data_IF_639168634510
#
_entry.id   IF_639168634510
#
_cell.length_a   1.000
_cell.length_b   1.000
_cell.length_c   1.000
_cell.angle_alpha   90.00
_cell.angle_beta   90.00
_cell.angle_gamma   90.00
#
_symmetry.space_group_name_H-M   'P 1'
#
loop_
_entity.id
_entity.type
_entity.pdbx_description
1 polymer ?
#
# COMPACT_ATOMS: atom_id res chain seq x y z
N UNK A 1 -18.51 -7.81 -1.59
CA UNK A 1 -17.20 -7.16 -1.62
C UNK A 1 -16.05 -8.03 -0.96
N UNK A 2 -15.31 -7.49 -1.51
CA UNK A 2 -14.10 -8.36 -0.89
C UNK A 2 -12.65 -7.80 -0.45
N UNK A 3 -12.70 -7.91 0.84
CA UNK A 3 -11.82 -6.69 1.38
C UNK A 3 -10.81 -7.17 1.08
N UNK A 4 -10.46 -8.23 1.23
CA UNK A 4 -8.77 -8.90 0.93
C UNK A 4 -8.09 -8.48 0.07
N UNK A 5 -9.20 -8.64 -1.45
CA UNK A 5 -9.25 -8.53 -2.69
C UNK A 5 -8.64 -6.52 -2.89
N UNK A 6 -9.35 -5.97 -2.19
CA UNK A 6 -9.58 -4.43 -2.25
C UNK A 6 -7.96 -4.29 -1.79
N UNK A 7 -7.84 -4.91 -0.52
CA UNK A 7 -6.47 -4.48 0.23
C UNK A 7 -5.18 -4.98 -0.75
N UNK A 8 -5.19 -5.99 -1.27
CA UNK A 8 -3.92 -6.05 -2.65
C UNK A 8 -3.86 -5.39 -3.59
N UNK A 9 -5.16 -4.98 -4.16
CA UNK A 9 -5.35 -4.49 -5.02
C UNK A 9 -4.51 -2.44 -4.59
N UNK A 10 -4.86 -1.87 -3.34
CA UNK A 10 -4.74 -1.02 -3.00
C UNK A 10 -2.90 -1.01 -2.66
N UNK A 11 -2.57 -2.04 -2.16
CA UNK A 11 -1.08 -2.29 -2.18
C UNK A 11 -0.33 -2.36 -3.61
N UNK A 12 -0.89 -2.64 -4.16
CA UNK A 12 0.01 -2.69 -5.31
C UNK A 12 -0.10 -1.52 -6.20
N UNK A 13 -1.02 -0.72 -5.97
CA UNK A 13 -0.81 0.98 -6.21
C UNK A 13 0.00 1.48 -5.38
N UNK A 14 0.28 0.92 -3.91
CA UNK A 14 0.73 1.71 -3.07
C UNK A 14 2.47 1.48 -3.77
N UNK A 15 2.77 0.11 -4.29
CA UNK A 15 4.08 -0.46 -4.53
C UNK A 15 4.43 0.51 -6.11
N UNK A 16 3.38 0.60 -6.91
CA UNK A 16 3.51 1.44 -8.50
C UNK A 16 3.79 2.60 -7.89
N UNK A 17 3.33 3.00 -6.97
CA UNK A 17 3.36 5.04 -6.87
C UNK A 17 5.31 5.04 -6.50
N UNK A 18 5.32 3.94 -5.50
CA UNK A 18 7.13 3.75 -4.73
C UNK A 18 7.72 3.56 -5.94
N UNK A 19 7.52 2.45 -6.73
CA UNK A 19 8.66 2.63 -8.02
C UNK A 19 8.44 3.66 -8.74
N UNK A 20 7.68 4.13 -9.40
CA UNK A 20 7.74 5.35 -10.46
C UNK A 20 7.58 6.72 -9.69
N UNK A 21 8.60 7.04 -9.17
CA UNK A 21 9.24 7.67 -8.22
C UNK A 21 9.60 9.28 -8.76
N UNK A 22 9.06 9.42 -10.16
CA UNK A 22 9.35 11.08 -10.71
C UNK A 22 8.76 11.95 -10.11
N UNK A 23 7.37 11.91 -10.25
CA UNK A 23 6.91 13.25 -9.52
C UNK A 23 5.94 13.31 -8.42
N UNK A 24 5.66 11.45 -7.75
CA UNK A 24 5.23 11.56 -6.62
C UNK A 24 5.94 11.64 -5.46
N UNK A 25 7.23 11.43 -5.83
CA UNK A 25 8.64 11.47 -4.73
C UNK A 25 8.23 13.53 -4.24
N UNK A 26 8.32 14.15 -5.02
CA UNK A 26 8.31 15.11 -5.00
C UNK A 26 7.68 16.02 -4.22
N UNK A 27 6.24 15.41 -4.05
CA UNK A 27 5.23 16.01 -2.83
C UNK A 27 4.95 15.23 -2.08
N UNK A 28 5.27 13.61 -1.75
CA UNK A 28 5.17 13.02 -0.48
C UNK A 28 6.41 12.20 -0.25
N UNK A 29 6.79 11.83 0.86
CA UNK A 29 8.02 11.31 1.36
C UNK A 29 7.46 9.85 0.83
N UNK A 30 8.76 9.49 0.87
CA UNK A 30 8.39 7.92 0.96
C UNK A 30 8.16 7.00 2.24
N UNK A 31 8.70 7.94 2.86
CA UNK A 31 7.88 7.60 4.70
C UNK A 31 6.64 7.55 4.83
N UNK A 32 5.86 8.26 4.01
CA UNK A 32 4.53 8.32 4.19
C UNK A 32 4.24 7.11 3.14
N UNK A 33 4.41 6.68 2.00
CA UNK A 33 4.04 5.54 1.89
C UNK A 33 4.77 4.26 2.25
N UNK A 34 5.38 4.48 3.07
CA UNK A 34 6.18 3.30 3.34
C UNK A 34 4.99 2.76 4.69
N UNK A 35 4.53 3.63 5.60
CA UNK A 35 3.68 3.72 6.70
C UNK A 35 2.76 2.82 6.09
N UNK A 36 2.07 4.06 4.67
CA UNK A 36 0.58 3.39 3.83
C UNK A 36 0.74 1.90 3.53
N UNK A 37 1.86 1.21 3.18
CA UNK A 37 2.15 0.27 2.66
C UNK A 37 2.05 -0.85 4.02
N UNK A 38 2.93 -1.04 4.81
CA UNK A 38 2.78 -1.53 6.26
C UNK A 38 1.48 -1.64 6.86
N UNK A 39 0.70 -0.31 6.70
CA UNK A 39 -0.61 -0.77 7.34
C UNK A 39 -1.48 -1.86 6.50
N UNK A 40 -1.87 -1.54 5.10
CA UNK A 40 -2.01 -1.96 4.10
C UNK A 40 -1.65 -3.72 4.06
N UNK A 41 -0.55 -3.99 4.61
CA UNK A 41 -0.03 -5.38 4.26
C UNK A 41 -0.90 -6.02 6.06
N UNK A 42 -0.28 -5.16 7.02
CA UNK A 42 -0.95 -5.49 8.19
C UNK A 42 -2.12 -5.78 8.24
N UNK A 43 -3.18 -4.84 7.73
CA UNK A 43 -4.75 -5.23 7.91
C UNK A 43 -4.89 -6.86 6.88
N UNK A 44 -4.20 -6.77 5.95
CA UNK A 44 -4.50 -7.98 5.07
C UNK A 44 -4.09 -9.09 5.47
N UNK A 45 -2.69 -8.92 6.51
CA UNK A 45 -2.66 -10.36 7.27
C UNK A 45 -3.38 -10.60 8.29
N UNK A 46 -4.30 -9.76 8.97
CA UNK A 46 -5.12 -10.10 10.14
C UNK A 46 -6.37 -10.54 9.31
N UNK A 47 -6.19 -10.58 8.20
CA UNK A 47 -7.43 -10.88 7.37
C UNK A 47 -7.59 -12.36 7.02
N UNK A 48 -5.96 -12.61 6.65
CA UNK A 48 -5.88 -14.09 6.66
C UNK A 48 -6.09 -15.26 7.49
N UNK A 49 -5.56 -14.42 9.04
CA UNK A 49 -5.32 -15.30 9.93
C UNK A 49 -6.60 -15.23 10.30
N UNK A 50 -7.74 -14.26 10.30
CA UNK A 50 -9.21 -14.90 10.59
C UNK A 50 -10.10 -16.14 9.88
#
# INVERSE_FOLDING_TARGET
MNKQKDLEELLQIYKILKTDDSEFNLYNDSKTLDKLIEKAQSDLEELKNE
#
